data_IF_624878192215
#
_entry.id   IF_624878192215
#
_cell.length_a   1.000
_cell.length_b   1.000
_cell.length_c   1.000
_cell.angle_alpha   90.00
_cell.angle_beta   90.00
_cell.angle_gamma   90.00
#
_symmetry.space_group_name_H-M   'P 1'
#
loop_
_entity.id
_entity.type
_entity.pdbx_description
1 polymer ?
#
# COMPACT_ATOMS: atom_id res chain seq x y z
N UNK A 1 -3.96 -16.19 24.59
CA UNK A 1 -5.46 -15.77 24.60
C UNK A 1 -4.97 -14.50 23.46
N UNK A 2 -5.99 -13.25 23.03
CA UNK A 2 -5.69 -12.35 22.39
C UNK A 2 -5.16 -11.31 22.90
N UNK A 3 -3.48 -11.09 22.51
CA UNK A 3 -2.84 -9.96 23.39
C UNK A 3 -1.91 -10.71 24.08
N UNK A 4 -1.75 -12.04 24.41
CA UNK A 4 -1.02 -12.77 24.95
C UNK A 4 0.61 -12.89 24.27
N UNK A 5 1.70 -12.92 25.09
CA UNK A 5 2.68 -13.43 24.30
C UNK A 5 3.03 -14.35 24.12
N UNK A 6 3.42 -14.79 22.38
CA UNK A 6 4.03 -16.02 22.08
C UNK A 6 5.88 -15.83 22.32
N UNK A 7 6.13 -16.88 22.71
CA UNK A 7 7.54 -16.71 23.08
C UNK A 7 7.92 -18.22 22.87
N UNK A 8 9.49 -18.20 22.69
CA UNK A 8 10.62 -19.58 22.07
C UNK A 8 11.68 -19.99 23.61
N UNK A 9 11.87 -21.03 23.24
CA UNK A 9 12.32 -21.73 24.52
C UNK A 9 13.44 -20.98 25.36
N UNK A 10 13.81 -20.26 24.88
CA UNK A 10 14.83 -19.26 25.49
C UNK A 10 13.63 -17.46 26.31
N UNK A 11 12.88 -17.41 25.96
CA UNK A 11 11.80 -16.68 26.49
C UNK A 11 11.79 -15.12 25.54
N UNK A 12 12.30 -15.82 24.54
CA UNK A 12 12.16 -14.19 23.51
C UNK A 12 10.45 -14.49 23.20
N UNK A 13 10.19 -12.92 22.71
CA UNK A 13 8.83 -12.84 21.95
C UNK A 13 9.06 -12.75 21.11
N UNK A 14 8.47 -13.93 20.43
CA UNK A 14 8.49 -14.09 19.04
C UNK A 14 7.14 -13.85 18.05
N UNK A 15 5.84 -13.69 18.68
CA UNK A 15 4.51 -13.02 18.40
C UNK A 15 3.72 -12.70 19.33
N UNK A 16 2.77 -12.30 19.00
CA UNK A 16 1.47 -11.55 20.02
C UNK A 16 0.15 -12.35 19.57
N UNK A 17 -0.44 -13.09 20.00
CA UNK A 17 -1.58 -13.71 19.39
C UNK A 17 -2.74 -13.00 19.04
N UNK A 18 -3.29 -13.55 18.07
CA UNK A 18 -4.63 -12.08 17.69
C UNK A 18 -6.07 -12.88 18.06
N UNK A 19 -5.94 -13.82 16.74
CA UNK A 19 -7.02 -14.65 16.62
C UNK A 19 -6.91 -16.48 16.77
N UNK A 20 -7.97 -16.89 16.74
CA UNK A 20 -8.78 -18.33 16.26
C UNK A 20 -9.33 -18.36 15.20
N UNK A 21 -9.24 -19.30 14.09
CA UNK A 21 -10.12 -19.77 12.99
C UNK A 21 -11.01 -20.23 14.39
N UNK A 22 -12.72 -19.82 14.05
CA UNK A 22 -13.63 -20.68 14.61
C UNK A 22 -15.03 -20.86 13.84
N UNK A 23 -15.47 -21.38 13.55
CA UNK A 23 -17.37 -20.89 13.07
C UNK A 23 -18.32 -21.39 14.35
N UNK A 24 -17.80 -21.84 15.20
CA UNK A 24 -18.85 -22.47 16.11
C UNK A 24 -18.25 -21.39 17.79
N UNK A 25 -17.10 -20.62 17.86
CA UNK A 25 -16.28 -20.32 18.93
C UNK A 25 -15.61 -21.22 19.51
N UNK A 26 -15.48 -22.24 19.06
CA UNK A 26 -14.65 -23.25 19.61
C UNK A 26 -13.11 -23.61 19.04
N UNK A 27 -12.40 -23.64 19.41
CA UNK A 27 -11.12 -24.16 19.12
C UNK A 27 -11.49 -25.17 18.02
N UNK A 28 -11.22 -24.77 16.69
CA UNK A 28 -10.45 -26.14 15.59
C UNK A 28 -9.29 -25.85 15.15
N UNK A 29 -8.20 -25.50 15.80
CA UNK A 29 -7.06 -26.02 15.59
C UNK A 29 -6.34 -25.19 14.89
N UNK A 30 -6.56 -23.84 14.16
CA UNK A 30 -6.34 -22.71 13.86
C UNK A 30 -5.68 -21.43 14.63
N UNK A 31 -4.72 -21.08 14.75
CA UNK A 31 -4.08 -19.97 16.09
C UNK A 31 -3.27 -19.22 15.17
N UNK A 32 -3.67 -17.71 15.29
CA UNK A 32 -2.85 -16.48 14.45
C UNK A 32 -1.94 -16.08 15.43
N UNK A 33 -1.02 -15.22 14.81
CA UNK A 33 0.42 -14.45 15.80
C UNK A 33 0.32 -13.50 15.04
N UNK A 34 0.70 -11.84 15.21
CA UNK A 34 1.52 -11.03 14.57
C UNK A 34 2.86 -11.66 15.08
N UNK A 35 3.77 -11.78 14.55
CA UNK A 35 5.29 -11.53 14.36
C UNK A 35 5.95 -10.27 15.24
N UNK A 36 6.58 -10.78 16.13
CA UNK A 36 7.19 -9.45 16.76
C UNK A 36 7.88 -8.52 16.21
N UNK A 37 8.36 -8.61 15.08
CA UNK A 37 9.45 -7.71 14.91
C UNK A 37 8.11 -6.37 13.79
N UNK A 38 7.29 -7.35 13.47
CA UNK A 38 5.96 -6.49 12.59
C UNK A 38 5.48 -5.71 13.49
N UNK A 39 4.85 -6.04 14.81
CA UNK A 39 4.24 -5.96 16.00
C UNK A 39 4.91 -4.36 16.45
N UNK A 40 6.58 -5.11 17.08
CA UNK A 40 7.71 -3.81 17.16
C UNK A 40 7.72 -2.25 16.10
N UNK A 41 8.00 -2.62 14.69
CA UNK A 41 8.05 -1.79 13.80
C UNK A 41 6.57 -0.52 14.18
N UNK A 42 5.53 -1.32 13.65
CA UNK A 42 4.27 -0.95 14.29
C UNK A 42 3.96 0.44 15.52
N UNK A 43 4.51 -0.26 16.47
CA UNK A 43 4.51 0.43 18.06
C UNK A 43 5.57 1.70 17.52
N UNK A 44 6.72 1.51 16.99
CA UNK A 44 7.67 2.49 16.84
C UNK A 44 7.20 3.72 16.18
N UNK A 45 6.41 3.44 14.87
CA UNK A 45 5.93 4.27 13.83
C UNK A 45 4.82 4.96 14.59
N UNK A 46 3.98 4.44 15.01
CA UNK A 46 3.01 5.03 15.62
C UNK A 46 3.36 5.99 17.03
N UNK A 47 3.92 5.73 17.61
CA UNK A 47 4.99 6.57 18.41
C UNK A 47 5.96 7.82 17.85
N UNK A 48 6.55 7.47 16.63
CA UNK A 48 7.73 8.40 16.43
C UNK A 48 6.68 9.25 15.42
N UNK A 49 5.60 8.80 14.66
CA UNK A 49 5.02 9.70 13.25
C UNK A 49 3.93 9.46 13.39
N UNK A 50 2.74 8.82 14.54
CA UNK A 50 1.71 8.67 14.84
C UNK A 50 0.46 7.76 13.94
N UNK A 51 1.41 7.24 13.07
CA UNK A 51 1.16 6.50 11.57
C UNK A 51 1.92 5.67 11.53
N UNK A 52 1.45 4.18 11.02
CA UNK A 52 2.35 3.20 10.40
C UNK A 52 3.03 3.63 9.00
N UNK A 53 4.19 3.37 8.80
CA UNK A 53 5.23 3.96 7.33
C UNK A 53 5.39 2.93 7.12
N UNK A 54 5.33 2.74 6.31
CA UNK A 54 5.03 1.47 5.09
C UNK A 54 6.08 1.74 3.96
N UNK A 55 7.26 1.29 3.68
CA UNK A 55 8.22 1.08 2.33
C UNK A 55 7.67 0.80 1.38
N UNK A 56 7.59 0.80 -0.01
CA UNK A 56 6.53 0.56 -0.83
C UNK A 56 7.96 0.29 -2.12
N UNK A 57 7.80 -0.94 -2.87
CA UNK A 57 8.81 -1.44 -3.79
C UNK A 57 8.71 -0.43 -5.35
N UNK A 58 7.11 -0.45 -5.33
CA UNK A 58 6.72 0.30 -6.52
C UNK A 58 6.72 -0.20 -7.81
N UNK A 59 6.43 -2.18 -7.87
CA UNK A 59 6.06 -3.13 -8.62
C UNK A 59 4.70 -3.24 -8.86
N UNK A 60 4.17 -4.07 -9.84
CA UNK A 60 2.66 -4.39 -10.04
C UNK A 60 3.06 -5.65 -10.90
N UNK A 61 2.25 -7.09 -10.03
CA UNK A 61 2.87 -8.47 -10.89
C UNK A 61 2.05 -9.39 -10.39
N UNK A 62 2.20 -10.71 -10.21
CA UNK A 62 1.39 -11.77 -9.43
C UNK A 62 3.00 -12.61 -8.93
N UNK A 63 2.22 -13.54 -8.46
CA UNK A 63 2.68 -15.03 -8.13
C UNK A 63 3.53 -15.80 -9.07
N UNK A 64 4.52 -16.24 -9.96
CA UNK A 64 4.31 -17.28 -10.70
C UNK A 64 3.97 -18.48 -9.76
N UNK A 65 3.53 -19.48 -10.59
CA UNK A 65 3.03 -20.93 -10.81
C UNK A 65 2.85 -21.25 -11.77
N UNK A 66 2.41 -22.82 -12.11
CA UNK A 66 2.69 -23.57 -13.56
C UNK A 66 2.07 -22.78 -14.21
N UNK A 67 0.58 -22.33 -13.74
CA UNK A 67 -0.61 -21.81 -14.95
C UNK A 67 -0.23 -20.69 -15.75
N UNK A 68 0.14 -19.25 -14.32
CA UNK A 68 0.81 -18.00 -14.96
C UNK A 68 2.12 -18.29 -15.83
N UNK A 69 3.22 -19.51 -15.39
CA UNK A 69 4.45 -19.42 -16.24
C UNK A 69 4.23 -19.81 -17.54
N UNK A 70 3.15 -20.80 -18.25
CA UNK A 70 2.94 -21.23 -19.15
C UNK A 70 2.17 -19.63 -19.80
N UNK A 71 1.19 -19.50 -19.06
CA UNK A 71 0.35 -18.27 -19.90
C UNK A 71 1.75 -17.32 -20.58
N UNK A 72 2.89 -16.81 -19.32
CA UNK A 72 3.69 -15.79 -19.42
C UNK A 72 4.69 -16.17 -20.63
N UNK A 73 5.04 -17.89 -20.87
CA UNK A 73 6.24 -17.88 -21.71
C UNK A 73 7.10 -18.32 -21.08
N UNK A 74 7.21 -18.82 -19.74
CA UNK A 74 8.21 -18.71 -18.72
C UNK A 74 8.36 -20.03 -18.21
N UNK A 75 9.79 -19.88 -17.78
CA UNK A 75 10.27 -21.93 -17.03
C UNK A 75 10.42 -21.60 -16.00
N UNK A 76 9.78 -20.55 -15.29
CA UNK A 76 9.94 -20.73 -13.54
C UNK A 76 8.62 -20.53 -13.04
N UNK A 77 8.45 -21.04 -11.87
CA UNK A 77 7.22 -21.50 -11.32
C UNK A 77 6.97 -20.58 -9.89
N UNK A 78 8.22 -20.42 -9.52
CA UNK A 78 8.28 -19.66 -7.85
C UNK A 78 9.01 -18.25 -8.53
N UNK A 79 8.12 -17.25 -7.46
CA UNK A 79 8.63 -15.94 -7.60
C UNK A 79 7.34 -14.98 -7.69
N UNK A 80 8.01 -14.02 -7.73
CA UNK A 80 6.84 -12.38 -7.99
C UNK A 80 7.07 -11.90 -9.59
N UNK A 81 6.68 -12.38 -10.64
CA UNK A 81 6.58 -11.96 -12.03
C UNK A 81 5.96 -10.45 -12.02
N UNK A 82 6.92 -9.20 -12.37
CA UNK A 82 6.67 -7.96 -12.77
C UNK A 82 6.02 -7.58 -14.23
N UNK A 83 4.52 -7.71 -13.74
CA UNK A 83 3.88 -7.27 -15.05
C UNK A 83 4.24 -5.97 -15.51
N UNK A 84 4.39 -4.46 -13.85
CA UNK A 84 4.33 -3.36 -14.19
C UNK A 84 5.30 -2.69 -13.54
N UNK A 85 5.79 -1.26 -13.47
CA UNK A 85 7.18 -1.15 -12.34
C UNK A 85 6.35 0.72 -12.63
N UNK A 86 5.61 1.02 -11.39
CA UNK A 86 4.72 2.25 -10.79
C UNK A 86 6.04 3.87 -11.06
N UNK A 87 5.37 4.91 -11.74
CA UNK A 87 6.41 5.88 -11.99
C UNK A 87 6.69 6.67 -10.93
N UNK A 88 8.09 7.34 -10.65
CA UNK A 88 8.45 7.68 -9.25
C UNK A 88 8.71 7.01 -7.97
N UNK A 89 8.79 5.83 -8.51
CA UNK A 89 9.25 4.10 -7.30
C UNK A 89 10.58 3.84 -7.58
N UNK A 90 10.78 3.65 -6.23
CA UNK A 90 12.39 2.69 -5.74
C UNK A 90 12.83 1.61 -6.91
N UNK A 91 11.95 0.93 -7.63
CA UNK A 91 11.71 -0.24 -8.40
C UNK A 91 12.28 0.70 -9.80
N UNK A 92 11.13 1.88 -9.97
CA UNK A 92 11.71 2.24 -11.42
C UNK A 92 13.04 2.69 -11.54
N UNK A 93 13.27 3.57 -10.36
CA UNK A 93 14.47 4.53 -9.98
C UNK A 93 15.74 3.79 -10.27
N UNK A 94 15.80 2.26 -9.81
CA UNK A 94 16.95 1.64 -9.73
C UNK A 94 16.59 0.44 -10.92
N UNK A 95 15.97 1.04 -11.54
CA UNK A 95 16.16 -0.38 -13.47
C UNK A 95 15.74 -1.70 -12.79
N UNK A 96 14.20 -1.87 -11.94
CA UNK A 96 13.75 -2.86 -12.01
C UNK A 96 12.52 -2.60 -13.48
N UNK A 97 12.32 -3.77 -13.97
CA UNK A 97 12.03 -3.41 -15.31
C UNK A 97 10.69 -4.64 -15.50
N UNK A 98 9.54 -4.42 -16.40
CA UNK A 98 8.55 -5.62 -16.68
C UNK A 98 9.20 -6.84 -17.29
N UNK A 99 8.65 -7.97 -16.79
CA UNK A 99 9.60 -9.21 -17.13
C UNK A 99 10.36 -9.51 -16.02
N UNK A 100 10.99 -8.84 -15.51
CA UNK A 100 11.95 -9.53 -14.49
C UNK A 100 11.23 -10.36 -13.21
N UNK A 101 11.70 -11.44 -12.80
CA UNK A 101 11.07 -12.13 -11.41
C UNK A 101 11.98 -11.73 -10.47
N UNK A 102 11.20 -11.76 -8.95
CA UNK A 102 11.88 -11.06 -7.78
C UNK A 102 12.16 -12.19 -7.50
N UNK A 103 13.07 -13.39 -7.22
CA UNK A 103 13.31 -14.11 -6.31
C UNK A 103 13.78 -13.93 -5.12
N UNK A 104 14.46 -12.91 -4.53
CA UNK A 104 14.29 -13.29 -3.08
C UNK A 104 14.88 -11.30 -2.53
N UNK A 105 14.83 -10.62 -1.67
CA UNK A 105 14.81 -9.67 -1.49
C UNK A 105 15.47 -9.70 0.67
N UNK A 106 17.10 -8.82 0.66
CA UNK A 106 17.61 -8.98 1.59
C UNK A 106 17.96 -10.63 2.26
N UNK A 107 17.94 -11.50 0.90
CA UNK A 107 18.31 -12.95 0.74
C UNK A 107 16.80 -13.66 1.33
N UNK A 108 15.91 -13.27 2.09
CA UNK A 108 15.06 -13.67 2.02
C UNK A 108 14.01 -14.08 0.71
N UNK A 109 13.91 -15.29 0.74
CA UNK A 109 12.71 -15.73 -0.83
C UNK A 109 11.52 -15.84 -0.59
N UNK A 110 11.48 -15.07 -1.39
CA UNK A 110 9.88 -14.39 -2.60
C UNK A 110 9.60 -15.47 -3.37
N UNK A 111 8.90 -16.47 -2.93
CA UNK A 111 8.04 -17.52 -3.46
C UNK A 111 6.78 -16.96 -4.01
N UNK A 112 6.00 -16.04 -3.31
CA UNK A 112 4.84 -15.46 -3.65
C UNK A 112 4.32 -14.09 -3.31
N UNK A 113 3.23 -14.04 -3.24
CA UNK A 113 2.81 -12.44 -2.76
C UNK A 113 3.00 -11.85 -1.61
N UNK A 114 2.47 -13.25 -0.47
CA UNK A 114 2.56 -12.77 0.53
C UNK A 114 3.61 -12.77 1.18
N UNK A 115 4.80 -13.49 0.54
CA UNK A 115 6.11 -13.30 1.39
C UNK A 115 6.79 -12.36 0.99
N UNK A 116 6.88 -11.56 -0.26
CA UNK A 116 6.95 -10.11 -0.69
C UNK A 116 6.26 -9.02 0.14
N UNK A 117 5.24 -9.16 0.05
CA UNK A 117 4.36 -8.10 1.51
C UNK A 117 4.20 -8.49 2.64
N UNK A 118 4.77 -9.58 3.28
CA UNK A 118 5.05 -9.81 4.58
C UNK A 118 6.37 -9.15 4.98
N UNK A 119 7.71 -9.24 4.08
CA UNK A 119 8.40 -8.57 4.32
C UNK A 119 8.73 -6.99 4.01
N UNK A 120 8.40 -6.78 2.91
CA UNK A 120 7.79 -4.91 3.00
C UNK A 120 6.74 -4.50 4.33
N UNK A 121 6.21 -5.14 5.53
CA UNK A 121 5.84 -4.79 6.22
C UNK A 121 6.49 -4.55 7.53
N UNK A 122 7.76 -5.45 7.28
CA UNK A 122 8.75 -4.79 7.83
C UNK A 122 10.05 -3.68 8.04
N UNK A 123 9.60 -3.30 6.83
CA UNK A 123 10.59 -1.97 6.07
C UNK A 123 9.93 -0.22 6.19
N UNK A 124 10.90 0.56 6.43
CA UNK A 124 10.07 1.63 6.35
C UNK A 124 10.36 2.21 4.75
N UNK A 125 9.85 3.68 4.84
CA UNK A 125 10.18 4.04 3.43
C UNK A 125 12.12 4.66 3.66
N UNK A 126 12.65 4.76 2.99
CA UNK A 126 13.97 5.18 2.63
C UNK A 126 14.86 3.76 3.06
N UNK A 127 14.20 2.76 3.69
CA UNK A 127 15.26 1.80 3.78
C UNK A 127 15.63 1.44 2.55
N UNK A 128 16.77 0.72 2.35
CA UNK A 128 17.56 0.53 0.86
C UNK A 128 17.59 -1.43 1.46
N UNK A 129 16.80 -1.86 0.48
CA UNK A 129 16.89 -3.18 0.22
C UNK A 129 17.13 -3.88 -1.00
N UNK A 130 18.26 -5.20 -0.96
CA UNK A 130 19.01 -6.23 -2.02
C UNK A 130 17.78 -6.77 -2.94
N UNK A 131 17.57 -6.29 -3.77
CA UNK A 131 16.63 -7.05 -4.61
C UNK A 131 17.01 -8.33 -5.64
N UNK A 132 16.68 -9.37 -5.24
CA UNK A 132 17.67 -10.38 -6.26
C UNK A 132 16.42 -11.05 -7.53
N UNK A 133 16.66 -10.42 -8.71
CA UNK A 133 16.00 -10.57 -9.60
C UNK A 133 16.51 -11.91 -10.88
N UNK A 134 15.52 -12.96 -11.76
CA UNK A 134 15.71 -13.03 -12.60
C UNK A 134 15.25 -12.68 -14.20
N UNK A 135 16.40 -11.93 -14.82
CA UNK A 135 16.02 -11.37 -15.87
C UNK A 135 16.70 -12.16 -17.27
N UNK A 136 15.64 -12.35 -18.36
CA UNK A 136 16.58 -13.36 -19.39
C UNK A 136 17.57 -14.19 -19.09
N UNK A 137 17.06 -15.04 -18.09
CA UNK A 137 17.69 -16.37 -17.14
C UNK A 137 19.20 -15.36 -16.72
N UNK A 138 19.38 -14.36 -16.37
CA UNK A 138 20.24 -14.07 -15.57
C UNK A 138 19.88 -13.42 -14.32
N UNK A 139 20.82 -14.08 -13.24
CA UNK A 139 20.63 -13.54 -11.79
C UNK A 139 21.03 -12.11 -11.78
N UNK A 140 20.16 -10.84 -11.12
CA UNK A 140 20.66 -9.31 -10.90
C UNK A 140 20.56 -9.25 -9.68
N UNK A 141 21.28 -8.35 -8.66
CA UNK A 141 20.70 -7.60 -7.59
C UNK A 141 20.78 -6.45 -7.83
N UNK A 142 20.18 -5.76 -7.30
CA UNK A 142 19.84 -3.97 -7.36
C UNK A 142 19.42 -4.04 -5.69
N UNK A 143 19.84 -2.85 -5.41
CA UNK A 143 19.90 -2.23 -4.23
C UNK A 143 18.56 -0.86 -4.96
N UNK A 144 17.30 -1.25 -3.96
CA UNK A 144 16.12 -0.34 -4.24
C UNK A 144 16.05 0.52 -2.90
N UNK A 145 15.98 1.88 -3.06
CA UNK A 145 15.52 2.90 -1.93
C UNK A 145 13.67 2.61 -1.74
N UNK A 146 13.49 2.07 -0.85
CA UNK A 146 11.70 1.84 -0.71
C UNK A 146 11.06 3.38 -0.55
N UNK A 147 9.87 3.85 -1.23
CA UNK A 147 9.15 4.36 -1.15
C UNK A 147 8.56 4.73 -0.26
N UNK A 148 7.58 6.03 0.19
CA UNK A 148 6.31 5.97 0.98
C UNK A 148 5.39 5.83 -0.10
N UNK A 149 4.10 5.38 0.35
CA UNK A 149 2.84 5.25 -0.40
C UNK A 149 2.18 6.57 -0.38
N UNK A 150 2.41 6.73 -1.26
CA UNK A 150 1.79 8.55 -1.39
C UNK A 150 0.39 8.70 -1.76
N UNK A 151 0.19 7.67 -2.73
CA UNK A 151 -1.35 7.78 -3.45
C UNK A 151 -2.14 6.36 -2.88
N UNK A 152 -3.76 6.79 -3.41
CA UNK A 152 -4.97 6.03 -3.12
C UNK A 152 -5.44 6.26 -4.07
N UNK A 153 -6.23 4.87 -4.63
CA UNK A 153 -7.17 4.80 -5.42
C UNK A 153 -8.83 4.48 -5.03
N UNK A 154 -9.49 5.77 -5.05
CA UNK A 154 -10.96 5.54 -4.47
C UNK A 154 -11.90 5.38 -5.51
N UNK A 155 -12.47 4.35 -5.70
CA UNK A 155 -13.57 4.61 -6.95
C UNK A 155 -14.08 5.46 -7.71
N UNK A 156 -14.80 6.30 -6.58
CA UNK A 156 -15.81 7.05 -6.78
C UNK A 156 -15.20 8.06 -7.70
N UNK A 157 -13.63 8.46 -7.06
CA UNK A 157 -12.99 9.95 -7.44
C UNK A 157 -12.00 9.95 -8.44
N UNK A 158 -11.32 8.54 -8.24
CA UNK A 158 -10.16 8.50 -8.95
C UNK A 158 -8.84 8.58 -8.02
N UNK A 159 -7.58 8.57 -8.27
CA UNK A 159 -6.36 8.57 -7.71
C UNK A 159 -6.01 9.48 -6.70
N UNK A 160 -5.90 9.50 -5.59
CA UNK A 160 -5.24 10.65 -4.67
C UNK A 160 -3.79 10.36 -4.55
N UNK A 161 -2.91 11.60 -4.10
CA UNK A 161 -1.65 11.88 -3.82
C UNK A 161 -1.65 12.87 -2.91
N UNK A 162 -1.04 12.32 -1.81
CA UNK A 162 -0.16 13.08 -0.21
C UNK A 162 0.25 14.12 -0.95
N UNK A 163 0.17 15.09 -0.51
CA UNK A 163 1.23 16.81 -0.87
C UNK A 163 2.06 17.21 0.45
N UNK A 164 2.92 17.51 0.11
CA UNK A 164 3.59 18.01 1.52
C UNK A 164 3.38 19.33 1.81
N UNK A 165 3.72 20.35 3.11
CA UNK A 165 3.29 20.96 3.68
C UNK A 165 3.45 22.57 2.75
N UNK A 166 4.33 22.69 1.39
CA UNK A 166 4.49 23.47 0.36
C UNK A 166 3.14 23.35 -0.71
N UNK A 167 3.38 21.83 -0.79
CA UNK A 167 2.20 21.88 -2.38
C UNK A 167 0.90 22.29 -1.72
N UNK A 168 0.92 21.98 -0.26
CA UNK A 168 -0.60 21.95 0.37
C UNK A 168 -0.93 23.77 0.35
N UNK A 169 0.40 24.77 0.75
CA UNK A 169 0.49 26.10 1.04
C UNK A 169 0.21 26.52 -0.50
N UNK A 170 0.75 26.36 -1.50
CA UNK A 170 0.62 26.49 -2.61
C UNK A 170 -1.03 26.35 -3.51
N UNK A 171 -1.57 25.38 -2.70
CA UNK A 171 -2.99 25.21 -3.61
C UNK A 171 -4.38 26.07 -1.98
N UNK A 172 -3.47 26.63 -1.01
CA UNK A 172 -4.24 27.62 -0.38
C UNK A 172 -4.94 26.57 0.88
N UNK A 173 -4.37 25.58 1.26
CA UNK A 173 -5.19 24.92 2.13
C UNK A 173 -3.47 24.20 3.12
N UNK A 174 -3.61 23.62 4.07
CA UNK A 174 -3.22 22.66 5.01
C UNK A 174 -3.26 21.72 5.13
N UNK A 175 -4.35 21.15 4.39
CA UNK A 175 -4.57 19.08 4.29
C UNK A 175 -5.09 19.04 3.17
N UNK A 176 -4.89 17.84 2.76
CA UNK A 176 -5.77 17.28 1.56
C UNK A 176 -4.98 16.58 0.85
N UNK A 177 -5.50 15.55 -0.48
CA UNK A 177 -4.61 15.20 -1.06
C UNK A 177 -5.23 15.53 -2.40
N UNK A 178 -4.24 15.66 -3.06
CA UNK A 178 -4.49 15.94 -4.64
C UNK A 178 -5.09 15.12 -5.53
N UNK A 179 -6.01 15.46 -6.13
CA UNK A 179 -6.29 14.54 -7.22
C UNK A 179 -5.29 14.14 -8.75
N UNK A 180 -5.18 13.06 -8.44
CA UNK A 180 -3.84 12.80 -9.46
C UNK A 180 -4.71 12.65 -11.47
N UNK A 181 -5.97 11.50 -11.41
CA UNK A 181 -6.56 11.16 -11.93
C UNK A 181 -7.96 10.96 -11.95
N UNK A 182 -8.62 11.29 -12.58
CA UNK A 182 -10.26 10.82 -12.17
C UNK A 182 -10.87 9.29 -12.34
N UNK A 183 -11.47 8.78 -11.94
CA UNK A 183 -12.26 7.76 -11.68
C UNK A 183 -13.41 7.56 -13.01
N UNK A 184 -12.66 6.63 -14.23
CA UNK A 184 -13.74 6.57 -15.17
C UNK A 184 -15.33 6.36 -14.99
N UNK A 185 -15.78 5.62 -13.73
CA UNK A 185 -17.14 5.26 -13.75
C UNK A 185 -18.21 6.76 -12.98
N UNK A 186 -17.21 7.74 -12.82
CA UNK A 186 -17.90 9.57 -12.74
C UNK A 186 -17.20 10.64 -13.42
N UNK A 187 -16.18 9.97 -14.51
CA UNK A 187 -15.45 11.33 -15.23
C UNK A 187 -16.34 12.61 -15.54
N UNK A 188 -17.44 12.12 -16.45
CA UNK A 188 -18.25 13.07 -16.91
C UNK A 188 -18.78 14.32 -15.91
N UNK A 189 -19.40 13.23 -14.76
CA UNK A 189 -19.87 14.43 -14.01
C UNK A 189 -18.74 15.10 -13.26
N UNK A 190 -17.75 14.51 -12.86
CA UNK A 190 -16.68 15.25 -12.44
C UNK A 190 -16.13 16.39 -13.20
N UNK A 191 -16.06 16.24 -14.50
CA UNK A 191 -15.22 17.31 -15.33
C UNK A 191 -16.74 18.59 -15.63
N UNK A 192 -18.14 18.10 -15.36
CA UNK A 192 -19.06 19.07 -15.64
C UNK A 192 -19.00 20.41 -14.52
N UNK A 193 -18.77 19.08 -13.44
CA UNK A 193 -18.95 20.31 -12.50
C UNK A 193 -17.37 21.22 -11.99
N UNK A 194 -16.31 20.82 -12.76
CA UNK A 194 -15.17 21.80 -12.60
C UNK A 194 -14.88 21.08 -11.77
N UNK A 195 -14.26 19.41 -11.65
CA UNK A 195 -13.46 18.74 -10.27
C UNK A 195 -12.41 18.17 -11.74
N UNK A 196 -11.47 18.16 -11.72
CA UNK A 196 -10.28 17.84 -12.55
C UNK A 196 -8.98 17.35 -11.75
N UNK A 197 -8.38 16.75 -12.29
CA UNK A 197 -6.60 16.71 -12.02
C UNK A 197 -5.99 18.01 -11.14
N UNK A 198 -5.98 18.20 -10.05
CA UNK A 198 -5.28 18.96 -8.96
C UNK A 198 -6.29 19.65 -8.24
N UNK A 199 -7.66 19.58 -7.96
CA UNK A 199 -8.22 19.61 -7.19
C UNK A 199 -7.72 18.92 -5.80
N UNK A 200 -7.90 19.51 -4.60
CA UNK A 200 -7.56 19.11 -3.67
C UNK A 200 -9.06 18.07 -2.73
N UNK A 201 -8.76 16.57 -2.42
CA UNK A 201 -10.09 16.00 -1.77
C UNK A 201 -9.44 16.39 -0.36
N UNK A 202 -10.59 17.04 0.41
CA UNK A 202 -9.88 17.84 2.03
C UNK A 202 -10.85 16.79 3.16
N UNK A 203 -12.27 16.01 2.89
CA UNK A 203 -12.57 15.22 3.68
C UNK A 203 -13.63 13.84 2.87
N UNK A 204 -13.33 12.52 3.27
CA UNK A 204 -14.08 11.58 2.57
C UNK A 204 -15.00 11.25 4.24
N UNK A 205 -16.59 11.22 3.93
CA UNK A 205 -17.65 10.69 5.21
C UNK A 205 -17.18 11.26 6.35
N UNK A 206 -16.98 12.98 6.27
CA UNK A 206 -16.54 13.66 7.54
C UNK A 206 -15.78 13.75 8.30
N UNK A 207 -14.58 12.69 7.75
CA UNK A 207 -13.26 12.77 8.19
C UNK A 207 -12.47 13.53 7.13
N UNK A 208 -11.97 14.43 7.85
CA UNK A 208 -10.74 15.33 7.32
C UNK A 208 -9.50 14.14 7.10
N UNK A 209 -8.92 14.04 5.87
CA UNK A 209 -7.72 13.45 5.01
C UNK A 209 -6.92 14.10 4.32
N UNK A 210 -5.91 13.88 5.00
CA UNK A 210 -4.17 14.11 4.81
C UNK A 210 -3.14 13.44 4.12
N UNK A 211 -3.76 12.10 4.41
CA UNK A 211 -2.98 10.54 4.05
C UNK A 211 -3.55 10.32 3.38
N UNK A 212 -2.65 8.98 2.78
CA UNK A 212 -3.47 7.41 2.26
C UNK A 212 -4.07 6.99 3.36
N UNK A 213 -3.65 7.16 4.76
CA UNK A 213 -4.09 6.23 6.18
C UNK A 213 -6.03 6.63 6.69
N UNK A 214 -5.45 8.11 6.66
CA UNK A 214 -6.99 9.29 6.74
C UNK A 214 -7.64 8.54 5.77
N UNK A 215 -7.54 8.53 4.41
CA UNK A 215 -8.67 7.91 3.40
C UNK A 215 -9.21 6.11 3.62
N UNK A 216 -8.04 5.76 4.12
CA UNK A 216 -8.36 3.77 4.11
C UNK A 216 -8.84 3.83 5.49
N UNK A 217 -8.82 4.89 6.87
CA UNK A 217 -9.96 4.67 8.09
C UNK A 217 -10.89 5.41 7.33
N UNK A 218 -11.32 6.80 7.11
CA UNK A 218 -12.45 6.75 6.23
C UNK A 218 -13.51 6.21 5.50
N UNK A 219 -12.88 5.36 4.94
CA UNK A 219 -13.61 4.26 4.03
C UNK A 219 -14.02 2.99 4.80
N UNK A 220 -12.80 2.23 5.70
CA UNK A 220 -12.95 1.15 6.37
C UNK A 220 -14.41 1.36 7.64
N UNK A 221 -13.90 2.94 8.08
CA UNK A 221 -15.29 3.26 8.79
C UNK A 221 -16.98 2.96 8.86
N UNK A 222 -17.25 2.76 7.41
CA UNK A 222 -18.39 2.97 6.26
C UNK A 222 -18.45 2.00 5.38
N UNK A 223 -17.75 0.90 5.88
CA UNK A 223 -17.99 -0.82 4.69
C UNK A 223 -17.41 -0.39 3.46
N UNK A 224 -16.35 0.74 3.51
CA UNK A 224 -15.13 0.57 2.29
C UNK A 224 -16.66 1.82 1.09
N UNK A 225 -17.58 2.04 1.87
CA UNK A 225 -18.40 3.19 1.44
C UNK A 225 -18.42 4.52 1.44
N UNK A 226 -18.69 5.50 0.63
CA UNK A 226 -18.22 6.76 0.20
C UNK A 226 -19.79 7.56 0.29
N UNK A 227 -20.16 7.92 0.89
CA UNK A 227 -21.66 8.84 1.00
C UNK A 227 -21.29 10.18 0.90
N UNK A 228 -20.03 10.71 0.92
CA UNK A 228 -19.68 12.04 0.86
C UNK A 228 -18.19 12.56 0.81
N UNK A 229 -18.35 13.33 -0.40
CA UNK A 229 -16.68 14.35 -0.22
C UNK A 229 -17.10 16.06 -0.55
N UNK A 230 -16.06 16.34 0.17
CA UNK A 230 -15.08 18.09 0.35
C UNK A 230 -14.24 17.72 -0.48
N UNK A 231 -14.42 18.88 -1.21
CA UNK A 231 -13.39 19.29 -2.61
C UNK A 231 -13.36 20.64 -2.35
N UNK A 232 -11.90 20.83 -2.76
CA UNK A 232 -11.51 22.54 -3.11
C UNK A 232 -10.85 22.20 -5.00
N UNK A 233 -11.73 22.73 -5.42
CA UNK A 233 -11.15 22.84 -6.78
C UNK A 233 -10.58 23.77 -7.15
N UNK A 234 -10.00 23.81 -8.48
CA UNK A 234 -8.50 24.14 -8.85
C UNK A 234 -8.50 25.78 -8.58
N UNK A 235 -9.96 26.55 -9.04
CA UNK A 235 -10.14 27.94 -8.97
C UNK A 235 -10.66 27.91 -7.39
N UNK A 236 -10.33 27.03 -6.62
CA UNK A 236 -10.38 27.53 -5.00
C UNK A 236 -11.94 27.55 -4.64
N UNK A 237 -12.61 27.48 -5.07
CA UNK A 237 -14.45 27.05 -4.77
C UNK A 237 -14.18 25.65 -3.51
N UNK A 238 -15.05 25.74 -2.84
CA UNK A 238 -15.08 24.52 -1.68
C UNK A 238 -16.15 24.05 -1.91
N UNK A 239 -16.63 22.49 -2.45
CA UNK A 239 -18.16 22.13 -2.79
C UNK A 239 -17.73 20.56 -2.14
N UNK A 240 -19.13 20.09 -1.71
CA UNK A 240 -19.46 19.06 -0.86
C UNK A 240 -20.60 18.44 -1.89
N UNK A 241 -20.10 17.08 -2.09
CA UNK A 241 -20.80 16.04 -2.85
C UNK A 241 -21.51 14.99 -2.12
N UNK A 242 -22.21 14.54 -1.84
CA UNK A 242 -23.55 13.44 -1.50
C UNK A 242 -23.81 12.37 -2.71
N UNK A 243 -23.71 10.79 -1.83
CA UNK A 243 -23.81 10.00 -2.67
C UNK A 243 -25.26 9.04 -2.21
N UNK A 244 -25.62 8.30 -2.67
CA UNK A 244 -26.85 7.89 -2.35
C UNK A 244 -26.09 6.58 -2.73
#
# INVERSE_FOLDING_TARGET
NSGGALVNIHGDLIGINTAISSQTGSYIGYSFAVPSNIARKVIEDIMEFGDVQNGILGVIGTELNSKSSEEFGINETEGFYVSDVQENSGAKSSGIKKGDIIKSIDGIKISKFSDLKGFLNTKSPNDIVEVKILRENEIKNINVKLEKLSTVYVPIIGTLKELNNNELKDKGSEYGLELQELSDYYKHEWISDGVDKGSLIIAINDTKVNSVTDVNKALSKNSNRVSRISIIKNNGEKMVYRFR
#
